data_IF_168611509835
#
_entry.id   IF_168611509835
#
_cell.length_a   1.000
_cell.length_b   1.000
_cell.length_c   1.000
_cell.angle_alpha   90.00
_cell.angle_beta   90.00
_cell.angle_gamma   90.00
#
_symmetry.space_group_name_H-M   'P 1'
#
loop_
_entity.id
_entity.type
_entity.pdbx_description
1 polymer ?
#
# COMPACT_ATOMS: atom_id res chain seq x y z
N UNK A 1 -18.31 19.49 -2.87
CA UNK A 1 -17.04 18.76 -3.39
C UNK A 1 -15.66 18.44 -2.80
N UNK A 2 -15.09 17.36 -3.03
CA UNK A 2 -13.48 17.62 -2.33
C UNK A 2 -12.45 18.06 -3.63
N UNK A 3 -11.73 18.54 -3.06
CA UNK A 3 -10.74 19.16 -4.05
C UNK A 3 -9.92 18.35 -4.54
N UNK A 4 -10.09 17.68 -6.13
CA UNK A 4 -8.92 17.15 -6.65
C UNK A 4 -7.58 17.61 -7.06
N UNK A 5 -6.97 17.35 -7.19
CA UNK A 5 -5.69 18.02 -7.54
C UNK A 5 -4.60 16.98 -8.08
N UNK A 6 -3.98 16.97 -9.50
CA UNK A 6 -3.28 16.82 -9.87
C UNK A 6 -1.79 17.55 -9.46
N UNK A 7 -0.79 16.84 -9.17
CA UNK A 7 0.26 17.51 -9.50
C UNK A 7 1.65 16.17 -10.25
N UNK A 8 2.36 16.92 -10.90
CA UNK A 8 3.98 15.82 -10.72
C UNK A 8 5.00 16.42 -9.76
N UNK A 9 5.42 15.37 -9.25
CA UNK A 9 6.58 15.37 -7.84
C UNK A 9 7.62 15.25 -8.89
N UNK A 10 8.99 15.72 -8.46
CA UNK A 10 10.45 15.64 -9.48
C UNK A 10 10.73 14.88 -8.51
N UNK A 11 11.24 13.80 -8.53
CA UNK A 11 11.81 12.54 -7.59
C UNK A 11 13.83 12.94 -8.22
N UNK A 12 14.50 12.97 -6.94
CA UNK A 12 15.87 13.24 -7.32
C UNK A 12 16.13 11.73 -7.53
N UNK A 13 15.75 10.63 -6.55
CA UNK A 13 15.87 8.94 -6.57
C UNK A 13 15.39 8.48 -8.11
N UNK A 14 14.58 8.49 -8.15
CA UNK A 14 14.40 8.22 -9.64
C UNK A 14 14.47 9.15 -10.35
N UNK A 15 14.80 10.37 -10.79
CA UNK A 15 15.42 11.04 -11.71
C UNK A 15 14.29 11.13 -12.93
N UNK A 16 13.31 11.37 -12.15
CA UNK A 16 11.82 11.51 -12.79
C UNK A 16 10.79 12.30 -12.29
N UNK A 17 9.48 12.37 -12.88
CA UNK A 17 8.41 13.00 -12.45
C UNK A 17 7.49 11.98 -12.15
N UNK A 18 7.18 12.28 -10.88
CA UNK A 18 6.12 11.24 -10.63
C UNK A 18 4.34 11.54 -10.47
N UNK A 19 3.50 11.25 -10.66
CA UNK A 19 2.23 11.58 -10.71
C UNK A 19 1.39 11.35 -9.46
N UNK A 20 0.59 12.16 -8.96
CA UNK A 20 0.23 12.18 -8.00
C UNK A 20 -0.91 12.70 -7.69
N UNK A 21 -2.32 11.99 -7.91
CA UNK A 21 -3.48 12.65 -7.32
C UNK A 21 -4.24 12.83 -5.99
N UNK A 22 -4.25 14.08 -5.67
CA UNK A 22 -4.69 14.53 -4.32
C UNK A 22 -6.14 14.68 -3.81
N UNK A 23 -6.43 13.80 -3.27
CA UNK A 23 -8.71 13.90 -2.87
C UNK A 23 -8.41 14.42 -1.85
N UNK A 24 -8.99 15.47 -0.95
CA UNK A 24 -9.64 16.43 0.05
C UNK A 24 -8.65 17.43 0.23
N UNK A 25 -9.03 18.31 1.72
CA UNK A 25 -8.30 19.26 1.51
C UNK A 25 -7.48 19.17 2.70
N UNK A 26 -7.75 18.29 3.93
CA UNK A 26 -7.95 18.53 4.94
C UNK A 26 -7.87 16.81 5.91
N UNK A 27 -7.29 16.17 6.81
CA UNK A 27 -7.20 14.84 7.92
C UNK A 27 -6.09 14.32 7.50
N UNK A 28 -6.20 12.97 7.74
CA UNK A 28 -5.33 12.11 7.85
C UNK A 28 -4.90 11.16 6.45
N UNK A 29 -3.65 11.58 6.80
CA UNK A 29 -2.96 11.51 4.97
C UNK A 29 -2.99 9.85 4.83
N UNK A 30 -3.47 9.55 3.59
CA UNK A 30 -3.41 7.83 3.50
C UNK A 30 -2.80 7.77 1.92
N UNK A 31 -1.43 7.70 2.12
CA UNK A 31 -0.79 7.24 0.87
C UNK A 31 -1.65 5.92 0.06
N UNK A 32 -2.35 5.75 -1.29
CA UNK A 32 -2.94 5.49 -2.04
C UNK A 32 -1.88 4.47 -2.98
N UNK A 33 -2.44 3.00 -2.90
CA UNK A 33 -1.76 2.39 -3.99
C UNK A 33 -2.58 1.74 -5.20
N UNK A 34 -2.04 1.95 -6.43
CA UNK A 34 -3.04 1.18 -7.16
C UNK A 34 -3.21 -0.75 -7.35
N UNK A 35 -3.36 -1.04 -8.15
CA UNK A 35 -3.59 -2.41 -8.31
C UNK A 35 -2.82 -2.63 -9.40
N UNK A 36 -2.44 -3.61 -9.91
CA UNK A 36 -1.36 -4.61 -10.89
C UNK A 36 -1.11 -3.40 -11.99
N UNK A 37 0.29 -2.66 -12.01
CA UNK A 37 0.74 -1.86 -13.20
C UNK A 37 -0.84 -1.01 -13.62
N UNK A 38 -1.48 -0.32 -12.61
CA UNK A 38 -2.52 0.48 -12.34
C UNK A 38 -1.32 2.02 -12.87
N UNK A 39 -2.66 2.90 -13.17
CA UNK A 39 -2.04 4.57 -13.38
C UNK A 39 -2.21 4.95 -12.24
N UNK A 40 -2.00 6.12 -11.51
CA UNK A 40 -2.36 7.07 -10.37
C UNK A 40 -3.47 7.41 -10.31
N UNK A 41 -4.25 7.31 -11.18
CA UNK A 41 -5.79 7.67 -11.39
C UNK A 41 -6.58 6.54 -10.81
N UNK A 42 -6.18 5.13 -11.13
CA UNK A 42 -6.94 4.22 -11.26
C UNK A 42 -7.88 3.78 -9.71
N UNK A 43 -7.53 3.98 -8.59
CA UNK A 43 -8.36 3.88 -7.68
C UNK A 43 -9.62 5.00 -7.60
N UNK A 44 -9.58 5.82 -8.29
CA UNK A 44 -10.62 7.12 -8.79
C UNK A 44 -11.43 6.76 -9.86
N UNK A 45 -10.76 6.03 -11.25
CA UNK A 45 -11.48 5.54 -12.23
C UNK A 45 -12.25 4.71 -12.16
N UNK A 46 -12.08 3.40 -10.90
CA UNK A 46 -12.61 2.77 -10.63
C UNK A 46 -13.64 2.89 -9.40
N UNK A 47 -13.26 4.02 -8.72
CA UNK A 47 -14.81 4.61 -8.13
C UNK A 47 -14.02 4.03 -6.50
N UNK A 48 -12.82 3.56 -6.23
CA UNK A 48 -12.62 3.18 -5.06
C UNK A 48 -12.35 5.00 -3.53
N UNK A 49 -11.73 5.90 -4.69
CA UNK A 49 -11.74 7.00 -4.17
C UNK A 49 -13.45 7.57 -3.53
N UNK A 50 -14.19 7.39 -4.49
CA UNK A 50 -15.58 7.58 -4.69
C UNK A 50 -16.38 7.43 -3.06
N UNK A 51 -16.21 5.73 -2.66
CA UNK A 51 -16.15 5.00 -1.81
C UNK A 51 -16.20 5.43 -0.34
N UNK A 52 -15.10 6.70 -0.37
CA UNK A 52 -14.67 7.29 0.85
C UNK A 52 -14.96 8.30 0.52
N UNK A 53 -15.52 9.23 -0.30
CA UNK A 53 -15.72 10.72 -0.29
C UNK A 53 -16.55 11.28 0.85
N UNK A 54 -17.38 10.78 1.94
CA UNK A 54 -17.67 11.44 3.04
C UNK A 54 -16.26 12.04 3.99
N UNK A 55 -16.00 10.96 4.23
CA UNK A 55 -15.06 10.85 5.26
C UNK A 55 -13.77 12.00 4.36
N UNK A 56 -13.60 11.87 3.18
CA UNK A 56 -12.72 13.38 2.90
C UNK A 56 -13.20 14.46 2.68
N UNK A 57 -14.67 14.97 2.73
CA UNK A 57 -15.35 15.89 2.87
C UNK A 57 -15.61 16.54 3.81
N UNK A 58 -15.96 15.65 5.31
CA UNK A 58 -15.57 15.86 6.53
C UNK A 58 -14.17 16.28 6.84
N UNK A 59 -13.46 16.03 6.27
CA UNK A 59 -11.79 16.74 6.57
C UNK A 59 -10.92 15.12 7.97
N UNK A 60 -11.74 13.88 7.40
CA UNK A 60 -10.99 13.24 8.28
C UNK A 60 -9.67 12.20 8.22
N UNK A 61 -10.29 12.43 6.60
CA UNK A 61 -9.10 11.36 5.27
C UNK A 61 -8.53 12.20 4.17
N UNK A 62 -7.60 12.44 4.12
CA UNK A 62 -6.98 13.18 2.98
C UNK A 62 -6.21 12.05 1.95
N UNK A 63 -6.43 11.45 0.41
CA UNK A 63 -5.85 10.91 -0.14
C UNK A 63 -4.69 11.48 -1.13
N UNK A 64 -3.90 10.55 -0.82
CA UNK A 64 -2.37 10.46 -1.58
C UNK A 64 -2.36 9.60 -2.90
N UNK A 65 -2.92 9.68 -4.27
CA UNK A 65 -2.47 8.35 -5.02
C UNK A 65 -1.48 8.28 -6.07
N UNK A 66 -0.56 7.80 -5.28
CA UNK A 66 0.59 7.29 -6.13
C UNK A 66 1.20 7.15 -6.98
N UNK A 67 1.66 7.55 -8.45
CA UNK A 67 2.38 7.03 -9.52
C UNK A 67 3.10 5.63 -9.14
N UNK A 68 2.96 4.04 -9.59
CA UNK A 68 3.86 3.00 -9.37
C UNK A 68 4.92 2.78 -10.45
N UNK A 69 6.09 1.95 -10.29
CA UNK A 69 6.83 1.68 -10.86
C UNK A 69 6.62 0.50 -11.42
N UNK A 70 5.68 -0.30 -11.60
CA UNK A 70 5.03 -1.70 -11.90
C UNK A 70 5.97 -2.03 -12.86
N UNK A 71 5.52 -1.28 -14.03
CA UNK A 71 5.93 -1.40 -15.40
C UNK A 71 7.28 -0.75 -15.69
N UNK A 72 7.96 -0.62 -14.73
CA UNK A 72 9.69 -0.07 -14.83
C UNK A 72 10.21 -1.24 -13.83
N UNK A 73 9.61 -1.96 -13.46
CA UNK A 73 10.08 -3.24 -12.60
C UNK A 73 9.70 -4.53 -12.58
N UNK A 74 8.86 -4.96 -11.98
CA UNK A 74 7.85 -6.24 -11.79
C UNK A 74 7.55 -6.76 -13.12
N UNK A 75 6.42 -5.64 -13.75
CA UNK A 75 5.47 -6.03 -14.79
C UNK A 75 6.39 -5.82 -16.28
N UNK A 76 7.77 -5.65 -16.19
CA UNK A 76 8.34 -5.44 -17.36
C UNK A 76 8.78 -6.65 -17.41
N UNK A 77 8.71 -7.81 -18.55
CA UNK A 77 8.83 -9.08 -19.04
C UNK A 77 10.22 -8.45 -19.78
N UNK A 78 10.68 -7.76 -20.14
CA UNK A 78 11.42 -7.81 -20.76
C UNK A 78 12.96 -7.31 -20.04
N UNK A 79 12.91 -7.02 -18.97
CA UNK A 79 13.62 -6.50 -17.90
C UNK A 79 14.23 -8.11 -17.26
N UNK A 80 15.59 -8.54 -17.07
CA UNK A 80 15.73 -8.93 -16.15
C UNK A 80 15.45 -9.16 -14.47
N UNK A 81 15.21 -10.05 -13.24
CA UNK A 81 15.09 -10.17 -12.35
C UNK A 81 16.30 -8.78 -11.13
N UNK A 82 17.44 -8.77 -11.42
CA UNK A 82 18.72 -7.84 -11.33
C UNK A 82 17.93 -6.34 -11.02
N UNK A 83 17.48 -5.99 -12.90
CA UNK A 83 16.65 -4.47 -13.07
C UNK A 83 15.38 -4.42 -12.47
N UNK A 84 14.61 -5.57 -12.40
CA UNK A 84 13.64 -5.12 -11.76
C UNK A 84 13.33 -4.75 -10.12
N UNK A 85 14.39 -5.74 -9.50
CA UNK A 85 15.00 -5.03 -7.90
C UNK A 85 15.22 -4.35 -8.16
N UNK A 86 16.35 -3.81 -9.00
CA UNK A 86 16.88 -2.66 -8.32
C UNK A 86 16.30 -1.12 -8.80
N UNK A 87 15.51 -1.25 -9.92
CA UNK A 87 14.48 -0.03 -9.87
C UNK A 87 13.33 -0.24 -8.03
N UNK A 88 12.84 -1.43 -8.13
CA UNK A 88 11.72 -1.59 -7.09
C UNK A 88 13.02 -0.78 -5.88
N UNK A 89 13.94 -1.13 -5.43
CA UNK A 89 14.45 -0.47 -4.25
C UNK A 89 14.69 1.04 -4.31
N UNK A 90 15.39 1.39 -5.24
CA UNK A 90 14.80 2.81 -5.62
C UNK A 90 13.33 3.51 -5.75
N UNK A 91 12.66 3.00 -6.08
CA UNK A 91 11.18 3.71 -5.46
C UNK A 91 10.62 2.92 -4.06
N UNK A 92 11.58 2.48 -3.67
CA UNK A 92 11.32 2.57 -1.96
C UNK A 92 11.99 3.24 -1.56
N UNK A 93 13.21 3.86 -1.60
CA UNK A 93 13.83 4.79 -1.04
C UNK A 93 13.40 6.52 -1.58
N UNK A 94 12.88 6.04 -2.39
CA UNK A 94 11.41 7.31 -3.19
C UNK A 94 10.78 7.76 -1.77
N UNK A 95 9.91 6.38 -1.92
CA UNK A 95 8.47 6.44 -1.08
C UNK A 95 8.95 7.26 0.64
N UNK A 96 10.10 6.56 1.32
CA UNK A 96 10.85 6.48 2.54
C UNK A 96 11.59 8.07 2.66
N UNK A 97 12.12 8.28 1.60
CA UNK A 97 13.38 9.69 1.40
C UNK A 97 12.85 10.84 0.93
N UNK A 98 11.52 11.03 0.06
CA UNK A 98 10.87 11.92 -0.46
C UNK A 98 9.53 11.91 -0.10
N UNK A 99 8.67 10.98 -0.90
CA UNK A 99 7.01 10.88 -0.95
C UNK A 99 6.45 11.36 0.25
N UNK A 100 6.65 10.80 1.16
CA UNK A 100 5.82 10.09 2.46
C UNK A 100 6.56 11.53 3.48
N UNK A 101 7.93 12.12 3.38
CA UNK A 101 8.27 13.24 3.74
C UNK A 101 7.44 14.71 3.04
N UNK A 102 7.16 14.81 2.49
CA UNK A 102 6.55 15.82 1.41
C UNK A 102 4.87 15.33 1.90
N UNK A 103 4.30 14.34 1.95
CA UNK A 103 3.07 14.31 2.68
C UNK A 103 3.36 14.65 4.26
N UNK A 104 3.91 14.42 4.75
CA UNK A 104 4.15 14.41 5.76
C UNK A 104 4.59 16.23 6.70
N UNK A 105 4.81 16.50 5.80
CA UNK A 105 4.93 18.55 5.51
C UNK A 105 3.59 19.21 4.91
N UNK A 106 3.22 18.94 4.15
CA UNK A 106 1.52 19.33 3.71
C UNK A 106 0.93 18.69 4.81
N UNK A 107 0.83 17.73 5.48
CA UNK A 107 -0.67 17.07 6.35
C UNK A 107 0.02 18.00 8.01
N UNK A 108 1.09 18.69 8.29
CA UNK A 108 1.88 18.57 9.66
C UNK A 108 1.63 17.65 10.34
N UNK A 109 1.99 16.08 9.69
CA UNK A 109 2.12 14.77 10.48
C UNK A 109 2.95 14.26 10.54
N UNK A 110 3.21 13.34 11.61
CA UNK A 110 4.40 12.33 11.87
C UNK A 110 4.30 11.47 10.97
N UNK A 111 3.02 10.78 10.61
CA UNK A 111 2.66 9.33 10.03
C UNK A 111 1.83 9.48 9.60
N UNK A 112 1.91 8.67 8.09
CA UNK A 112 1.13 8.45 6.79
C UNK A 112 -0.04 6.84 7.55
N UNK A 113 -1.35 7.26 6.52
CA UNK A 113 -1.52 5.59 6.66
C UNK A 113 -1.21 5.46 5.24
N UNK A 114 -0.64 3.97 5.26
CA UNK A 114 -0.50 3.37 3.33
C UNK A 114 -1.98 2.87 3.28
N UNK A 115 -2.52 2.01 2.19
CA UNK A 115 -3.36 1.64 1.58
C UNK A 115 -3.27 1.14 0.54
N UNK A 116 -4.11 -0.19 -0.32
CA UNK A 116 -4.16 -0.29 -1.71
C UNK A 116 -4.56 -1.50 -2.03
N UNK A 117 -4.90 -1.76 -2.73
CA UNK A 117 -6.16 -2.68 -3.95
C UNK A 117 -4.93 -3.94 -4.67
N UNK A 118 -5.15 -5.36 -4.34
CA UNK A 118 -4.16 -6.14 -5.06
C UNK A 118 -2.77 -6.39 -4.71
N UNK A 119 -2.24 -6.11 -5.90
CA UNK A 119 -0.64 -5.51 -5.98
C UNK A 119 -0.38 -4.22 -5.03
N UNK A 120 -1.36 -3.13 -5.37
CA UNK A 120 -0.94 -2.17 -4.51
C UNK A 120 -1.23 -2.38 -2.61
N UNK A 121 -1.80 -3.36 -2.38
CA UNK A 121 -1.87 -3.93 -0.91
C UNK A 121 -0.62 -4.46 -1.18
N UNK A 122 0.45 -4.82 -1.42
CA UNK A 122 1.48 -5.45 -1.79
C UNK A 122 2.66 -4.16 -0.90
N UNK A 123 2.22 -2.79 -1.93
CA UNK A 123 2.68 -1.90 -1.91
C UNK A 123 2.87 -1.39 -0.78
N UNK A 124 1.53 -1.24 -0.24
CA UNK A 124 0.97 -0.51 1.23
C UNK A 124 1.63 -1.36 2.45
N UNK A 125 1.64 -2.75 2.47
CA UNK A 125 1.75 -3.55 3.65
C UNK A 125 4.04 -3.47 3.05
N UNK A 126 4.46 -3.23 2.50
CA UNK A 126 5.83 -3.67 1.65
C UNK A 126 6.09 -2.06 2.40
N UNK A 127 5.67 -1.21 2.24
CA UNK A 127 6.31 -0.23 2.75
C UNK A 127 5.98 0.45 4.31
N UNK A 128 4.92 -0.25 4.86
CA UNK A 128 4.16 0.25 6.52
C UNK A 128 5.42 -1.22 6.79
N UNK A 129 5.92 -1.92 6.53
CA UNK A 129 6.61 -2.83 7.25
C UNK A 129 7.63 -2.64 6.82
N UNK A 130 8.32 -1.66 6.18
CA UNK A 130 9.80 -1.49 5.90
C UNK A 130 9.97 -0.30 6.79
N UNK A 131 9.12 0.41 7.05
CA UNK A 131 9.38 2.21 7.42
C UNK A 131 8.17 2.26 9.13
N UNK A 132 8.43 1.52 9.80
CA UNK A 132 7.11 1.03 10.83
C UNK A 132 6.99 2.72 11.27
N UNK A 133 8.33 3.42 11.69
CA UNK A 133 8.11 4.91 11.99
C UNK A 133 7.93 5.86 11.06
N UNK A 134 7.18 5.60 9.42
CA UNK A 134 6.47 6.50 9.04
C UNK A 134 5.28 6.32 9.02
N UNK A 135 4.81 5.10 9.44
CA UNK A 135 3.81 4.58 9.10
C UNK A 135 2.59 4.27 10.19
N UNK A 136 1.13 4.72 10.28
CA UNK A 136 0.18 5.06 11.76
C UNK A 136 -0.81 3.84 11.40
N UNK A 137 -0.68 3.50 9.76
CA UNK A 137 -2.18 2.31 9.60
C UNK A 137 -1.40 1.89 8.25
N UNK A 138 -1.81 0.26 8.03
CA UNK A 138 -1.94 -0.01 6.84
C UNK A 138 -3.04 -0.62 7.00
N UNK A 139 -3.58 -0.59 5.55
CA UNK A 139 -5.44 -0.90 5.05
C UNK A 139 -4.56 -1.74 3.94
N UNK A 140 -4.19 -3.54 3.11
CA UNK A 140 -4.37 -3.75 2.36
C UNK A 140 -5.66 -5.06 1.87
N UNK A 141 -6.28 -4.11 1.19
CA UNK A 141 -7.13 -4.99 0.53
C UNK A 141 -7.05 -6.16 -0.64
N UNK A 142 -6.89 -7.27 -0.06
CA UNK A 142 -6.75 -8.26 -1.26
C UNK A 142 -5.37 -8.98 -1.57
N UNK A 143 -4.27 -7.79 -0.76
CA UNK A 143 -2.49 -7.84 -0.98
C UNK A 143 -2.10 -9.64 -0.91
N UNK A 144 -0.73 -8.82 -2.03
CA UNK A 144 -0.30 -10.21 -1.86
C UNK A 144 0.92 -9.82 -0.97
N UNK A 145 1.54 -10.26 -0.52
CA UNK A 145 2.92 -9.87 0.36
C UNK A 145 4.68 -10.74 -0.30
N UNK A 146 4.44 -11.41 -1.27
CA UNK A 146 5.87 -12.11 -2.00
C UNK A 146 5.82 -11.36 -3.31
N UNK A 147 7.34 -11.07 -3.60
CA UNK A 147 7.52 -10.75 -4.97
C UNK A 147 8.70 -12.36 -5.45
N UNK A 148 8.66 -13.11 -5.31
CA UNK A 148 9.76 -14.38 -5.02
C UNK A 148 9.24 -14.24 -6.58
N UNK A 149 7.88 -14.73 -6.98
CA UNK A 149 8.13 -15.42 -8.23
C UNK A 149 8.17 -14.05 -9.76
N UNK A 150 8.11 -12.64 -9.54
CA UNK A 150 8.07 -11.73 -9.97
C UNK A 150 9.75 -11.87 -10.42
N UNK A 151 10.72 -12.11 -9.32
CA UNK A 151 11.95 -11.64 -9.27
C UNK A 151 12.80 -12.56 -8.42
N UNK A 152 12.79 -14.25 -9.38
CA UNK A 152 13.53 -15.30 -8.72
C UNK A 152 15.04 -15.26 -8.74
N UNK A 153 15.49 -14.11 -7.91
CA UNK A 153 16.76 -14.46 -7.57
C UNK A 153 16.84 -14.75 -5.49
N UNK A 154 17.25 -16.49 -5.51
CA UNK A 154 16.68 -17.26 -4.37
C UNK A 154 17.61 -16.45 -3.50
N UNK A 155 18.91 -16.16 -3.06
CA UNK A 155 19.91 -15.13 -2.36
C UNK A 155 20.23 -14.22 -1.78
N UNK A 156 19.06 -13.11 -2.48
CA UNK A 156 19.13 -11.33 -3.22
C UNK A 156 18.25 -11.31 -1.57
N UNK A 157 19.02 -10.49 -0.89
CA UNK A 157 18.62 -9.92 0.27
C UNK A 157 17.22 -8.75 0.10
N UNK A 158 17.46 -8.07 -1.13
CA UNK A 158 16.80 -7.02 -1.59
C UNK A 158 14.96 -7.98 -2.01
N UNK A 159 15.53 -9.28 -2.49
CA UNK A 159 14.25 -9.75 -2.57
C UNK A 159 13.75 -10.29 -0.76
N UNK A 160 14.48 -10.53 -0.07
CA UNK A 160 13.92 -10.95 1.13
C UNK A 160 13.35 -9.45 1.90
N UNK A 161 13.77 -8.44 1.62
CA UNK A 161 13.21 -7.37 2.10
C UNK A 161 11.98 -6.80 1.52
N UNK A 162 11.69 -7.14 0.36
CA UNK A 162 10.76 -7.28 -0.65
C UNK A 162 9.70 -8.44 -0.41
N UNK A 163 9.89 -9.54 0.50
CA UNK A 163 8.53 -10.33 0.42
C UNK A 163 8.53 -10.27 1.99
N UNK A 164 6.97 -9.51 2.38
CA UNK A 164 6.59 -9.06 3.84
C UNK A 164 6.50 -10.52 4.66
N UNK A 165 5.97 -11.32 3.66
CA UNK A 165 5.57 -12.85 4.54
C UNK A 165 6.90 -13.45 4.80
N UNK A 166 8.25 -13.03 4.10
CA UNK A 166 9.38 -13.60 4.48
C UNK A 166 10.30 -12.75 5.95
N UNK A 167 10.21 -11.53 5.84
CA UNK A 167 11.16 -10.78 6.50
C UNK A 167 10.76 -10.14 8.06
N UNK A 168 8.87 -10.32 7.86
CA UNK A 168 8.21 -10.54 9.24
C UNK A 168 8.42 -11.50 9.81
N UNK A 169 8.69 -12.41 9.80
CA UNK A 169 8.91 -13.57 10.46
C UNK A 169 9.97 -13.19 11.39
N UNK A 170 11.07 -12.42 11.11
CA UNK A 170 12.21 -12.33 11.76
C UNK A 170 12.18 -10.90 12.32
N UNK A 171 11.46 -9.92 12.06
CA UNK A 171 11.32 -8.23 12.78
C UNK A 171 10.51 -8.85 14.21
N UNK A 172 11.29 -7.69 14.58
CA UNK A 172 10.39 -7.52 16.48
C UNK A 172 9.28 -6.58 16.41
N UNK A 173 8.34 -7.59 17.03
CA UNK A 173 7.21 -6.96 17.24
C UNK A 173 6.48 -5.91 17.93
N UNK A 174 7.76 -5.34 18.83
CA UNK A 174 7.24 -3.96 19.09
C UNK A 174 7.45 -2.74 18.36
N UNK A 175 8.12 -2.89 17.48
CA UNK A 175 7.94 -1.79 16.07
C UNK A 175 7.04 -1.55 15.11
N UNK A 176 5.73 -2.63 15.72
CA UNK A 176 5.13 -2.69 14.95
C UNK A 176 3.08 -2.24 16.09
N UNK A 177 3.46 -2.50 17.39
CA UNK A 177 2.31 -2.04 18.24
C UNK A 177 1.10 -0.77 18.13
N UNK A 178 2.25 -0.04 17.66
CA UNK A 178 1.57 1.69 17.17
C UNK A 178 0.77 1.47 15.50
N UNK A 179 0.98 0.58 14.71
CA UNK A 179 0.27 0.82 13.84
C UNK A 179 -1.30 0.05 13.54
N UNK A 180 -1.83 0.54 13.24
CA UNK A 180 -3.76 -0.46 12.89
C UNK A 180 -3.04 -0.91 11.59
N UNK A 181 -3.58 -2.42 11.56
CA UNK A 181 -3.17 -3.23 10.61
C UNK A 181 -4.63 -3.79 10.42
N UNK A 182 -5.10 -3.54 9.04
CA UNK A 182 -5.95 -4.22 8.20
C UNK A 182 -5.69 -5.58 7.22
N UNK A 183 -6.03 -6.56 7.29
CA UNK A 183 -5.90 -7.53 5.94
C UNK A 183 -7.34 -7.99 5.52
N UNK A 184 -7.74 -7.04 4.46
CA UNK A 184 -9.05 -7.27 3.91
C UNK A 184 -8.68 -8.60 3.04
N UNK A 185 -9.59 -9.31 3.04
CA UNK A 185 -10.12 -10.18 2.17
C UNK A 185 -11.73 -11.06 1.60
N UNK A 186 -11.31 -11.92 0.79
CA UNK A 186 -13.34 -12.72 0.93
C UNK A 186 -12.44 -14.40 0.67
N UNK A 187 -13.32 -15.13 1.19
CA UNK A 187 -13.51 -16.46 0.67
C UNK A 187 -13.20 -17.20 -1.03
N UNK A 188 -13.76 -16.19 -1.72
CA UNK A 188 -13.06 -16.13 -3.43
C UNK A 188 -11.75 -15.56 -3.98
N UNK A 189 -11.50 -14.62 -3.12
CA UNK A 189 -10.15 -13.89 -3.29
C UNK A 189 -9.09 -15.18 -3.73
N UNK A 190 -8.15 -14.77 -4.91
CA UNK A 190 -7.09 -15.44 -5.18
C UNK A 190 -6.20 -15.14 -4.13
N UNK A 191 -5.88 -14.17 -3.50
CA UNK A 191 -4.72 -13.60 -3.05
C UNK A 191 -5.55 -14.22 -1.32
N UNK A 192 -6.25 -14.93 -1.38
CA UNK A 192 -7.19 -15.42 0.18
C UNK A 192 -5.73 -15.81 1.17
N UNK A 193 -5.02 -16.98 0.58
CA UNK A 193 -4.00 -17.72 0.96
C UNK A 193 -3.00 -16.75 1.61
N UNK A 194 -2.34 -16.26 1.20
CA UNK A 194 -1.54 -15.23 1.14
C UNK A 194 -1.75 -14.45 2.23
N UNK A 195 -3.01 -13.88 2.30
CA UNK A 195 -3.71 -12.66 3.16
C UNK A 195 -3.67 -14.30 4.94
N UNK A 196 -4.62 -15.32 4.59
CA UNK A 196 -4.28 -15.85 5.95
C UNK A 196 -2.69 -16.37 6.28
N UNK A 197 -1.61 -16.48 5.17
CA UNK A 197 -0.55 -16.87 5.55
C UNK A 197 -0.16 -15.15 6.73
N UNK A 198 -0.63 -14.37 6.15
CA UNK A 198 0.18 -13.13 6.28
C UNK A 198 -0.72 -13.01 7.94
N UNK A 199 -1.18 -13.18 7.99
CA UNK A 199 -2.75 -12.85 9.22
C UNK A 199 -1.74 -14.29 10.35
N UNK A 200 -1.57 -15.02 9.78
CA UNK A 200 -0.86 -16.22 11.05
C UNK A 200 0.81 -15.56 11.69
N UNK A 201 1.17 -14.95 10.72
CA UNK A 201 2.82 -14.21 10.92
C UNK A 201 2.72 -13.34 12.08
N UNK A 202 1.61 -12.46 11.96
CA UNK A 202 1.59 -11.37 12.43
C UNK A 202 0.78 -12.23 14.11
N UNK A 203 0.11 -12.78 13.81
CA UNK A 203 -0.61 -13.43 15.16
C UNK A 203 0.54 -14.19 16.11
N UNK A 204 1.43 -15.19 15.09
CA UNK A 204 2.51 -15.65 16.06
C UNK A 204 3.53 -15.18 16.68
N UNK A 205 3.78 -13.53 16.61
CA UNK A 205 4.47 -12.41 16.67
C UNK A 205 3.61 -11.85 17.82
N UNK A 206 2.23 -11.96 17.88
CA UNK A 206 1.60 -11.01 18.85
C UNK A 206 1.80 -9.57 18.41
N UNK A 207 1.48 -9.49 17.30
CA UNK A 207 1.53 -7.95 16.19
C UNK A 207 -0.30 -7.49 16.32
N UNK A 208 -0.81 -6.67 17.03
CA UNK A 208 -1.85 -6.47 16.75
C UNK A 208 -2.51 -6.44 15.46
N UNK A 209 -3.80 -6.51 14.98
CA UNK A 209 -4.15 -6.60 13.20
C UNK A 209 -5.85 -7.34 13.28
N UNK A 210 -6.41 -6.63 12.67
CA UNK A 210 -7.67 -6.59 11.66
C UNK A 210 -7.62 -7.71 10.89
N UNK A 211 -8.59 -8.98 10.65
CA UNK A 211 -8.36 -9.90 9.55
C UNK A 211 -10.21 -9.94 9.26
N UNK A 212 -9.76 -9.20 8.40
CA UNK A 212 -11.28 -9.51 7.71
C UNK A 212 -11.92 -9.93 6.30
N UNK A 213 -12.42 -11.09 6.35
CA UNK A 213 -12.72 -12.17 5.28
C UNK A 213 -14.58 -11.89 5.46
N UNK A 214 -14.64 -11.43 4.33
CA UNK A 214 -15.83 -11.36 3.43
C UNK A 214 -16.83 -12.23 2.67
N UNK A 215 -17.42 -12.74 2.33
CA UNK A 215 -18.35 -13.94 1.56
C UNK A 215 -18.57 -14.11 0.53
N UNK A 216 -18.43 -15.26 -0.63
CA UNK A 216 -18.98 -14.88 -1.71
C UNK A 216 -18.61 -13.70 -2.81
N UNK A 217 -17.57 -12.90 -2.51
CA UNK A 217 -17.26 -11.80 -3.65
C UNK A 217 -15.69 -12.42 -4.02
N UNK A 218 -15.61 -11.96 -5.31
CA UNK A 218 -14.44 -12.35 -5.93
C UNK A 218 -13.57 -10.95 -6.41
N UNK A 219 -12.51 -11.47 -6.05
CA UNK A 219 -11.15 -10.34 -6.37
C UNK A 219 -11.29 -9.35 -7.16
N UNK A 220 -11.74 -8.57 -6.98
CA UNK A 220 -12.61 -7.20 -7.50
C UNK A 220 -12.68 -6.14 -7.06
N UNK A 221 -13.04 -4.79 -7.64
CA UNK A 221 -13.47 -3.67 -7.40
C UNK A 221 -14.39 -3.59 -6.06
N UNK A 222 -15.58 -4.82 -6.72
CA UNK A 222 -16.75 -4.56 -5.95
C UNK A 222 -16.53 -4.97 -4.21
N UNK A 223 -15.62 -5.55 -4.14
CA UNK A 223 -14.45 -6.14 -2.57
C UNK A 223 -14.63 -4.59 -2.08
N UNK A 224 -13.48 -4.17 -2.87
CA UNK A 224 -12.95 -3.27 -2.17
C UNK A 224 -13.55 -2.00 -1.62
N UNK A 225 -14.60 -1.64 -2.64
CA UNK A 225 -15.27 -0.30 -2.66
C UNK A 225 -16.40 -0.71 -1.61
N UNK A 226 -16.37 -1.72 -0.93
CA UNK A 226 -17.04 -2.46 0.27
C UNK A 226 -16.77 -2.03 1.16
N UNK A 227 -15.03 -2.78 1.19
CA UNK A 227 -14.86 -2.83 2.48
C UNK A 227 -13.97 -1.15 3.15
N UNK A 228 -13.30 -0.75 2.47
CA UNK A 228 -12.74 0.41 2.64
C UNK A 228 -13.04 1.73 3.35
N UNK A 229 -13.86 1.64 2.67
CA UNK A 229 -15.31 2.74 3.98
C UNK A 229 -15.15 2.22 4.73
N UNK A 230 -15.68 0.93 5.27
CA UNK A 230 -15.66 0.19 6.81
C UNK A 230 -14.13 0.98 7.69
N UNK A 231 -13.46 0.43 6.99
CA UNK A 231 -11.91 0.32 7.11
C UNK A 231 -11.43 2.27 7.88
N UNK A 232 -11.84 3.00 6.73
CA UNK A 232 -11.99 4.12 7.30
C UNK A 232 -12.69 4.64 8.28
N UNK A 233 -13.82 4.25 8.46
CA UNK A 233 -14.87 4.77 8.63
C UNK A 233 -14.50 4.41 10.67
N UNK A 234 -14.03 3.10 10.37
CA UNK A 234 -12.93 2.60 12.28
C UNK A 234 -12.26 3.46 12.53
N UNK A 235 -11.18 3.78 11.70
CA UNK A 235 -9.61 4.21 12.07
C UNK A 235 -9.60 5.42 12.13
N UNK A 236 -10.64 6.25 11.00
CA UNK A 236 -10.06 8.04 10.88
C UNK A 236 -11.53 8.55 11.61
#
# INVERSE_FOLDING_TARGET
MANIQYIQFYSNTLSRDINVEITGHWGHPILMFPSSGGQFTQNSDFGLNASVMPFVEEGRVKLYNVETIDMLSFYDDSMNSETKIHNYELYMEFLKNEMIPFIQKECNTHRVATAGVSFGGFHAANTAFRFPDLVSHLISMSGTFSIRNMAPLSDDMRIYFNCPDEFMQNEEAWKFHHMKIVLGTSNWDICKPQNERMAAILSDKGIPFWYDEKQWIDHDWPLWKMVFPEYVGIYF
#
